data_IF_126741219948
#
_entry.id   IF_126741219948
#
_cell.length_a   1.000
_cell.length_b   1.000
_cell.length_c   1.000
_cell.angle_alpha   90.00
_cell.angle_beta   90.00
_cell.angle_gamma   90.00
#
_symmetry.space_group_name_H-M   'P 1'
#
loop_
_entity.id
_entity.type
_entity.pdbx_description
1 polymer ?
#
# COMPACT_ATOMS: atom_id res chain seq x y z
N UNK A 1 68.73 -5.90 20.94
CA UNK A 1 67.89 -4.47 20.59
C UNK A 1 66.95 -4.42 19.47
N UNK A 2 67.91 -4.10 17.94
CA UNK A 2 66.73 -3.25 17.41
C UNK A 2 65.77 -4.66 16.37
N UNK A 3 66.52 -5.93 16.67
CA UNK A 3 65.52 -6.96 16.14
C UNK A 3 64.60 -7.05 16.47
N UNK A 4 64.34 -7.19 18.00
CA UNK A 4 63.48 -7.48 19.20
C UNK A 4 62.41 -6.21 18.72
N UNK A 5 63.00 -5.04 18.57
CA UNK A 5 61.62 -4.18 18.52
C UNK A 5 60.98 -4.40 17.46
N UNK A 6 61.82 -4.80 16.27
CA UNK A 6 60.99 -5.02 14.77
C UNK A 6 60.02 -6.43 14.93
N UNK A 7 60.29 -7.44 15.60
CA UNK A 7 59.53 -7.96 15.99
C UNK A 7 57.94 -7.98 16.55
N UNK A 8 58.48 -7.39 17.91
CA UNK A 8 57.26 -6.69 18.68
C UNK A 8 56.47 -5.94 17.38
N UNK A 9 56.91 -4.85 16.65
CA UNK A 9 55.87 -4.04 15.44
C UNK A 9 55.17 -4.97 14.52
N UNK A 10 55.24 -6.11 14.33
CA UNK A 10 55.08 -7.02 13.54
C UNK A 10 53.88 -7.30 13.79
N UNK A 11 54.22 -8.36 15.41
CA UNK A 11 53.50 -8.91 16.27
C UNK A 11 51.75 -7.95 16.88
N UNK A 12 52.26 -6.48 16.75
CA UNK A 12 51.13 -5.70 17.23
C UNK A 12 50.59 -5.36 15.81
N UNK A 13 51.09 -5.74 14.98
CA UNK A 13 50.29 -5.70 13.18
C UNK A 13 49.42 -6.61 12.72
N UNK A 14 49.85 -7.73 13.67
CA UNK A 14 49.18 -9.08 13.21
C UNK A 14 48.03 -9.60 14.27
N UNK A 15 48.10 -9.07 15.38
CA UNK A 15 46.87 -9.33 16.17
C UNK A 15 46.01 -8.60 15.77
N UNK A 16 46.06 -7.06 15.42
CA UNK A 16 45.41 -5.88 15.18
C UNK A 16 44.32 -6.38 13.91
N UNK A 17 45.55 -7.29 13.05
CA UNK A 17 45.01 -7.79 11.57
C UNK A 17 43.81 -9.13 11.91
N UNK A 18 44.17 -9.39 13.32
CA UNK A 18 43.69 -10.87 13.34
C UNK A 18 42.37 -10.36 13.95
N UNK A 19 42.16 -9.50 15.01
CA UNK A 19 41.08 -8.43 15.46
C UNK A 19 39.85 -8.24 14.16
N UNK A 20 40.99 -7.57 13.37
CA UNK A 20 40.30 -7.02 12.32
C UNK A 20 39.23 -7.82 11.43
N UNK A 21 40.07 -8.98 11.27
CA UNK A 21 39.59 -10.21 10.58
C UNK A 21 38.07 -11.11 10.93
N UNK A 22 38.40 -11.04 12.54
CA UNK A 22 37.88 -11.80 13.03
C UNK A 22 36.22 -10.91 13.55
N UNK A 23 36.43 -9.14 13.62
CA UNK A 23 35.27 -8.58 13.58
C UNK A 23 34.36 -8.67 12.04
N UNK A 24 35.38 -8.56 10.95
CA UNK A 24 34.76 -8.75 9.47
C UNK A 24 34.03 -10.51 9.43
N UNK A 25 35.05 -10.90 9.87
CA UNK A 25 33.78 -12.81 9.51
C UNK A 25 32.77 -12.80 10.51
N UNK A 26 32.75 -11.88 11.63
CA UNK A 26 31.70 -11.72 12.25
C UNK A 26 30.46 -10.79 11.43
N UNK A 27 30.63 -10.17 10.15
CA UNK A 27 29.59 -9.41 9.55
C UNK A 27 28.81 -10.24 8.43
N UNK A 28 27.64 -10.29 8.63
CA UNK A 28 27.32 -10.71 7.82
C UNK A 28 27.07 -10.21 5.97
N UNK A 29 27.31 -10.69 4.84
CA UNK A 29 27.83 -10.40 3.61
C UNK A 29 26.85 -9.77 3.52
N UNK A 30 26.72 -8.29 2.75
CA UNK A 30 25.63 -7.36 2.49
C UNK A 30 24.78 -8.22 1.77
N UNK A 31 23.32 -7.89 2.32
CA UNK A 31 22.37 -9.19 1.76
C UNK A 31 21.95 -8.06 0.66
N UNK A 32 22.70 -8.73 -0.47
CA UNK A 32 21.77 -7.89 -1.84
C UNK A 32 20.39 -8.60 -2.11
N UNK A 33 19.80 -7.62 -1.82
CA UNK A 33 17.92 -7.99 -2.02
C UNK A 33 18.24 -7.58 -3.32
N UNK A 34 17.88 -8.35 -4.36
CA UNK A 34 18.04 -7.79 -5.82
C UNK A 34 16.60 -6.89 -6.34
N UNK A 35 15.76 -7.47 -5.53
CA UNK A 35 14.59 -7.47 -6.05
C UNK A 35 13.18 -6.56 -4.61
N UNK A 36 12.61 -5.50 -5.31
CA UNK A 36 11.49 -4.46 -4.75
C UNK A 36 10.33 -5.02 -5.42
N UNK A 37 9.31 -4.96 -4.29
CA UNK A 37 7.78 -5.14 -4.92
C UNK A 37 6.91 -3.78 -4.76
N UNK A 38 7.87 -2.93 -3.79
CA UNK A 38 6.71 -1.47 -3.44
C UNK A 38 6.89 -1.00 -5.20
N UNK A 39 7.68 -0.54 -5.83
CA UNK A 39 7.06 0.26 -7.10
C UNK A 39 5.76 0.03 -7.99
N UNK A 40 5.89 -2.01 -7.99
CA UNK A 40 4.75 -2.42 -8.78
C UNK A 40 2.86 -2.46 -7.83
N UNK A 41 3.61 -2.67 -6.27
CA UNK A 41 2.19 -2.05 -5.63
C UNK A 41 1.76 -0.37 -5.70
N UNK A 42 2.57 0.06 -5.63
CA UNK A 42 2.30 1.56 -6.20
C UNK A 42 1.35 2.20 -7.22
N UNK A 43 1.98 1.84 -8.73
CA UNK A 43 2.00 1.79 -9.57
C UNK A 43 0.09 1.20 -9.77
N UNK A 44 0.31 0.48 -9.45
CA UNK A 44 -1.28 -0.69 -9.14
C UNK A 44 -2.08 0.15 -8.83
N UNK A 45 -2.03 0.95 -7.25
CA UNK A 45 -2.72 1.38 -6.72
C UNK A 45 -3.06 2.57 -6.90
N UNK A 46 -2.20 3.46 -7.62
CA UNK A 46 -1.67 4.41 -8.37
C UNK A 46 -2.90 4.82 -9.34
N UNK A 47 -2.99 4.21 -10.32
CA UNK A 47 -3.44 4.12 -11.67
C UNK A 47 -4.81 3.42 -11.40
N UNK A 48 -5.36 2.45 -10.32
CA UNK A 48 -6.43 2.36 -10.50
C UNK A 48 -7.81 3.38 -10.07
N UNK A 49 -6.98 3.97 -8.79
CA UNK A 49 -7.45 5.18 -8.11
C UNK A 49 -7.40 5.98 -8.89
N UNK A 50 -6.78 6.98 -9.94
CA UNK A 50 -6.79 7.58 -10.76
C UNK A 50 -7.72 7.88 -11.67
N UNK A 51 -7.73 6.28 -12.33
CA UNK A 51 -9.19 5.90 -12.96
C UNK A 51 -10.73 5.90 -12.36
N UNK A 52 -10.49 5.57 -11.26
CA UNK A 52 -11.75 5.77 -10.40
C UNK A 52 -12.27 7.08 -10.11
N UNK A 53 -10.51 8.05 -9.21
CA UNK A 53 -10.92 9.33 -9.15
C UNK A 53 -11.92 10.22 -10.36
N UNK A 54 -11.18 9.90 -11.50
CA UNK A 54 -11.82 10.42 -12.74
C UNK A 54 -13.54 10.12 -13.12
N UNK A 55 -13.81 8.81 -12.63
CA UNK A 55 -15.15 8.90 -12.87
C UNK A 55 -15.83 9.58 -12.03
N UNK A 56 -15.76 9.87 -10.50
CA UNK A 56 -16.32 10.13 -9.68
C UNK A 56 -16.16 11.92 -9.39
N UNK A 57 -15.65 11.85 -10.12
CA UNK A 57 -15.51 13.43 -10.62
C UNK A 57 -16.29 13.96 -11.77
N UNK A 58 -17.03 12.82 -12.57
CA UNK A 58 -18.04 13.37 -13.59
C UNK A 58 -16.93 13.38 -14.99
N UNK A 59 -16.00 13.16 -15.06
CA UNK A 59 -14.48 13.54 -16.28
C UNK A 59 -14.94 12.96 -17.56
N UNK A 60 -15.79 11.20 -17.37
CA UNK A 60 -15.89 10.74 -18.88
C UNK A 60 -17.69 10.66 -18.68
N UNK A 61 -18.10 9.95 -17.86
CA UNK A 61 -19.69 9.72 -18.02
C UNK A 61 -20.65 10.19 -16.63
N UNK A 62 -21.64 10.53 -16.77
CA UNK A 62 -22.79 11.02 -15.70
C UNK A 62 -22.45 10.31 -14.63
N UNK A 63 -22.10 11.07 -13.48
CA UNK A 63 -21.91 10.41 -11.85
C UNK A 63 -22.76 9.27 -11.79
N UNK A 64 -24.33 9.00 -12.41
CA UNK A 64 -25.32 8.34 -12.23
C UNK A 64 -25.13 7.12 -12.85
N UNK A 65 -24.38 7.12 -13.98
CA UNK A 65 -23.97 5.88 -14.46
C UNK A 65 -22.66 4.85 -13.16
N UNK A 66 -22.60 3.06 -13.25
CA UNK A 66 -21.78 2.65 -12.73
C UNK A 66 -20.34 2.76 -13.51
N UNK A 67 -19.45 2.25 -12.88
CA UNK A 67 -17.89 2.45 -12.74
C UNK A 67 -17.54 1.30 -13.50
N UNK A 68 -18.13 0.44 -14.18
CA UNK A 68 -17.45 -0.91 -15.51
C UNK A 68 -16.21 -1.13 -15.60
N UNK A 69 -15.78 0.34 -15.89
CA UNK A 69 -14.42 0.80 -16.84
C UNK A 69 -13.79 0.53 -15.51
N UNK A 70 -13.80 0.99 -15.02
CA UNK A 70 -12.82 1.03 -13.36
C UNK A 70 -12.67 -0.37 -12.79
N UNK A 71 -13.86 -0.90 -12.85
CA UNK A 71 -13.66 -2.43 -12.31
C UNK A 71 -12.75 -3.58 -12.99
N UNK A 72 -12.30 -3.46 -13.91
CA UNK A 72 -10.89 -4.22 -14.74
C UNK A 72 -10.06 -4.00 -13.94
N UNK A 73 -9.50 -2.68 -13.66
CA UNK A 73 -8.02 -2.37 -12.88
C UNK A 73 -8.48 -2.87 -11.01
N UNK A 74 -10.05 -2.38 -10.98
CA UNK A 74 -9.66 -2.75 -9.49
C UNK A 74 -9.45 -4.49 -9.61
N UNK A 75 -10.06 -4.86 -10.20
CA UNK A 75 -10.26 -6.34 -10.01
C UNK A 75 -8.44 -6.97 -10.48
N UNK A 76 -8.33 -6.66 -11.34
CA UNK A 76 -6.62 -6.98 -11.67
C UNK A 76 -5.44 -6.36 -11.43
N UNK A 77 -5.12 -5.26 -10.84
CA UNK A 77 -4.52 -4.72 -11.07
C UNK A 77 -4.32 -3.97 -9.51
N UNK A 78 -5.34 -3.11 -9.21
CA UNK A 78 -5.04 -2.65 -7.89
C UNK A 78 -5.76 -3.66 -7.25
N UNK A 79 -6.18 -4.67 -7.26
CA UNK A 79 -6.80 -5.87 -6.44
C UNK A 79 -5.62 -6.70 -6.71
N UNK A 80 -5.42 -8.16 -7.90
CA UNK A 80 -4.77 -8.73 -7.50
C UNK A 80 -3.05 -8.87 -7.91
N UNK A 81 -2.62 -7.84 -8.75
CA UNK A 81 -1.26 -7.69 -9.05
C UNK A 81 -0.53 -6.66 -7.70
N UNK A 82 -1.31 -5.60 -7.01
CA UNK A 82 -1.24 -5.40 -5.77
C UNK A 82 -1.21 -6.09 -4.69
N UNK A 83 -2.13 -7.14 -4.31
CA UNK A 83 -2.09 -8.33 -3.18
C UNK A 83 -1.04 -8.76 -3.47
N UNK A 84 -0.20 -9.09 -4.81
CA UNK A 84 0.86 -9.96 -4.97
C UNK A 84 1.88 -9.41 -4.68
N UNK A 85 2.11 -8.10 -5.01
CA UNK A 85 3.62 -7.01 -4.55
C UNK A 85 2.90 -6.95 -2.88
N UNK A 86 2.11 -6.86 -2.36
CA UNK A 86 2.30 -6.84 -0.50
C UNK A 86 2.64 -8.21 -0.32
N UNK A 87 2.79 -9.89 -0.96
CA UNK A 87 2.98 -10.59 -0.71
C UNK A 87 4.04 -10.90 -0.99
N UNK A 88 4.70 -10.52 -2.02
CA UNK A 88 6.50 -10.52 -2.05
C UNK A 88 6.97 -9.30 -0.80
N UNK A 89 6.51 -8.23 -0.68
CA UNK A 89 6.97 -7.37 0.41
C UNK A 89 6.91 -7.77 1.94
N UNK A 90 6.28 -9.00 2.41
CA UNK A 90 5.83 -9.73 3.43
C UNK A 90 7.38 -10.22 3.69
N UNK A 91 7.54 -11.43 2.46
CA UNK A 91 9.08 -12.02 2.54
C UNK A 91 9.94 -11.55 2.15
N UNK A 92 10.22 -9.92 1.71
CA UNK A 92 11.23 -8.89 1.78
C UNK A 92 11.39 -8.37 3.61
N UNK A 93 10.52 -8.70 4.55
CA UNK A 93 10.90 -8.40 5.71
C UNK A 93 9.55 -6.96 5.78
N UNK A 94 9.28 -6.24 5.12
CA UNK A 94 8.49 -4.98 4.72
C UNK A 94 7.13 -5.07 5.11
N UNK A 95 6.73 -5.07 6.39
CA UNK A 95 5.73 -5.39 7.18
C UNK A 95 4.72 -4.18 6.81
N UNK A 96 5.16 -2.77 6.77
CA UNK A 96 4.05 -2.06 6.63
C UNK A 96 3.69 -1.77 5.45
N UNK A 97 4.81 -1.73 4.48
CA UNK A 97 4.13 -2.01 2.81
C UNK A 97 3.19 -2.95 2.82
N UNK A 98 3.57 -3.89 3.23
CA UNK A 98 2.73 -5.59 3.17
C UNK A 98 1.31 -5.13 3.29
N UNK A 99 1.14 -4.53 4.55
CA UNK A 99 -0.15 -4.60 5.13
C UNK A 99 -0.78 -3.63 4.60
N UNK A 100 -0.01 -2.68 4.06
CA UNK A 100 -1.31 -1.50 3.02
C UNK A 100 -0.95 -2.06 1.93
N UNK A 101 -0.52 -2.79 1.12
CA UNK A 101 -0.66 -3.48 0.04
C UNK A 101 -1.51 -4.58 -0.35
N UNK A 102 -1.93 -5.15 0.56
CA UNK A 102 -3.34 -6.30 1.07
C UNK A 102 -4.25 -6.00 1.18
N UNK A 103 -4.17 -4.82 2.52
CA UNK A 103 -5.37 -4.19 2.33
C UNK A 103 -6.01 -3.28 1.45
N UNK A 104 -5.10 -2.59 0.96
CA UNK A 104 -5.95 -1.81 -0.58
C UNK A 104 -6.17 -2.49 -1.50
N UNK A 105 -5.34 -3.95 -1.97
CA UNK A 105 -5.90 -4.63 -2.60
C UNK A 105 -7.56 -5.75 -2.34
N UNK A 106 -7.25 -5.54 -1.10
CA UNK A 106 -8.75 -6.01 -0.70
C UNK A 106 -9.57 -4.87 -0.83
N UNK A 107 -9.65 -3.87 -0.62
CA UNK A 107 -10.52 -2.84 -1.06
C UNK A 107 -10.59 -2.82 -2.49
N UNK A 108 -9.89 -2.69 -3.30
CA UNK A 108 -10.15 -2.50 -4.57
C UNK A 108 -10.92 -4.24 -5.04
N UNK A 109 -10.80 -5.50 -4.53
CA UNK A 109 -11.80 -6.54 -4.73
C UNK A 109 -13.01 -6.32 -4.52
N UNK A 110 -13.52 -5.85 -2.95
CA UNK A 110 -14.52 -5.37 -2.45
C UNK A 110 -15.41 -4.52 -3.35
N UNK A 111 -14.71 -3.21 -3.46
CA UNK A 111 -15.25 -2.50 -4.90
C UNK A 111 -15.84 -3.42 -5.85
N UNK A 112 -14.91 -3.91 -6.35
CA UNK A 112 -14.74 -4.64 -7.60
C UNK A 112 -16.21 -5.75 -7.50
N UNK A 113 -16.31 -6.21 -6.62
CA UNK A 113 -17.14 -7.23 -6.01
C UNK A 113 -18.71 -6.74 -6.11
N UNK A 114 -19.02 -5.74 -5.14
CA UNK A 114 -20.00 -4.83 -4.66
C UNK A 114 -20.84 -4.37 -6.43
N UNK A 115 -19.94 -3.93 -7.34
CA UNK A 115 -19.74 -2.96 -8.38
C UNK A 115 -20.19 -4.15 -9.91
N UNK A 116 -19.70 -5.45 -9.43
CA UNK A 116 -19.70 -6.66 -10.78
C UNK A 116 -21.06 -7.01 -10.77
N UNK A 117 -21.99 -6.81 -11.83
CA UNK A 117 -23.62 -7.46 -12.20
C UNK A 117 -23.37 -8.86 -11.59
N UNK A 118 -22.13 -9.78 -12.04
CA UNK A 118 -22.07 -10.92 -11.88
C UNK A 118 -21.77 -11.39 -10.46
N UNK A 119 -21.58 -10.96 -9.08
CA UNK A 119 -21.82 -11.23 -7.87
C UNK A 119 -23.55 -10.68 -7.21
N UNK A 120 -23.93 -9.71 -7.62
CA UNK A 120 -25.15 -9.42 -7.72
C UNK A 120 -25.49 -9.02 -6.22
N UNK A 121 -24.51 -8.33 -5.30
CA UNK A 121 -24.04 -8.20 -4.00
C UNK A 121 -25.50 -6.69 -4.23
N UNK A 122 -25.95 -6.34 -4.86
CA UNK A 122 -26.76 -4.92 -4.61
C UNK A 122 -28.66 -5.28 -5.23
N UNK A 123 -28.69 -6.58 -5.86
CA UNK A 123 -30.05 -7.23 -6.59
C UNK A 123 -30.91 -7.43 -5.34
N UNK A 124 -30.73 -7.46 -4.34
CA UNK A 124 -31.71 -7.61 -2.75
C UNK A 124 -32.53 -6.58 -2.68
N UNK A 125 -31.59 -4.94 -2.69
CA UNK A 125 -31.78 -3.54 -2.08
C UNK A 125 -32.38 -2.77 -3.04
N UNK A 126 -33.86 -2.86 -3.07
CA UNK A 126 -34.73 -2.00 -3.87
C UNK A 126 -35.16 -0.49 -3.69
N UNK A 127 -34.37 -0.07 -2.54
CA UNK A 127 -34.03 1.04 -2.01
C UNK A 127 -32.65 1.58 -2.05
N UNK A 128 -32.81 2.37 -2.95
CA UNK A 128 -31.79 3.39 -3.47
C UNK A 128 -30.81 4.07 -2.13
N UNK A 129 -31.77 4.72 -1.49
CA UNK A 129 -31.19 5.36 -0.15
C UNK A 129 -30.35 4.39 0.79
N UNK A 130 -31.19 3.40 0.96
CA UNK A 130 -30.57 2.28 2.07
C UNK A 130 -29.35 2.07 0.94
N UNK A 131 -28.85 1.62 -0.24
CA UNK A 131 -27.76 1.17 -1.02
C UNK A 131 -26.83 2.35 -0.80
N UNK A 132 -26.88 3.55 -0.80
CA UNK A 132 -25.86 4.31 -0.53
C UNK A 132 -25.91 5.11 0.51
N UNK A 133 -26.43 5.03 1.72
CA UNK A 133 -25.71 4.40 3.33
C UNK A 133 -25.05 3.36 3.24
N UNK A 134 -25.12 2.36 2.96
CA UNK A 134 -24.23 0.98 3.22
C UNK A 134 -23.30 1.54 2.50
N UNK A 135 -23.02 1.51 0.96
CA UNK A 135 -21.76 2.16 0.96
C UNK A 135 -21.00 3.50 1.66
N UNK A 136 -22.10 4.24 2.35
CA UNK A 136 -21.43 5.27 3.38
C UNK A 136 -20.27 4.85 4.13
N UNK A 137 -21.13 3.70 5.00
CA UNK A 137 -20.48 2.93 6.04
C UNK A 137 -19.10 1.91 5.26
N UNK A 138 -19.45 1.48 3.88
CA UNK A 138 -18.41 1.08 3.71
C UNK A 138 -16.42 1.90 3.78
N UNK A 139 -16.98 3.23 3.10
CA UNK A 139 -16.06 4.24 3.11
C UNK A 139 -15.19 5.07 4.33
N UNK A 140 -16.50 4.86 5.36
CA UNK A 140 -16.25 5.34 6.57
C UNK A 140 -15.26 4.12 7.00
N UNK A 141 -15.21 3.00 7.14
CA UNK A 141 -14.31 2.17 7.44
C UNK A 141 -13.22 2.26 6.92
N UNK A 142 -13.43 2.38 5.65
CA UNK A 142 -11.48 2.71 5.12
C UNK A 142 -11.28 4.14 5.30
N UNK A 143 -11.83 4.72 5.45
CA UNK A 143 -11.64 6.70 6.24
C UNK A 143 -10.98 6.50 7.68
N UNK A 144 -11.31 5.75 8.42
CA UNK A 144 -11.01 5.05 9.88
C UNK A 144 -9.56 4.36 9.63
N UNK A 145 -9.30 2.99 8.70
CA UNK A 145 -8.29 2.56 8.55
C UNK A 145 -7.20 3.36 8.06
N UNK A 146 -7.41 4.20 7.00
CA UNK A 146 -6.42 5.32 6.04
C UNK A 146 -6.01 6.10 7.20
N UNK A 147 -7.05 6.95 8.11
CA UNK A 147 -6.05 7.16 9.33
C UNK A 147 -5.05 6.78 10.35
N UNK A 148 -5.51 5.53 10.39
CA UNK A 148 -4.27 4.57 11.09
C UNK A 148 -3.59 4.51 10.39
N UNK A 149 -3.91 4.36 9.29
CA UNK A 149 -2.03 4.24 8.13
C UNK A 149 -1.76 5.51 8.17
N UNK A 150 -1.93 6.70 8.04
CA UNK A 150 -1.50 7.93 8.24
C UNK A 150 -0.58 8.34 9.50
N UNK A 151 -1.18 7.71 10.63
CA UNK A 151 -0.88 7.67 11.88
C UNK A 151 0.79 6.77 11.67
N UNK A 152 0.51 5.87 11.36
CA UNK A 152 1.60 4.92 11.37
C UNK A 152 2.63 4.88 10.21
N UNK A 153 2.66 6.05 9.14
CA UNK A 153 3.47 6.23 8.26
C UNK A 153 4.27 7.31 8.42
N UNK A 154 4.08 8.05 9.69
CA UNK A 154 4.73 9.77 9.85
C UNK A 154 6.20 9.67 9.65
N UNK A 155 6.56 8.61 10.72
CA UNK A 155 7.73 8.00 10.71
C UNK A 155 8.49 7.38 9.64
N UNK A 156 7.75 7.04 8.63
CA UNK A 156 8.59 6.49 6.95
C UNK A 156 8.95 7.40 5.88
N UNK A 157 8.52 8.17 5.13
CA UNK A 157 9.02 8.87 4.37
C UNK A 157 7.43 9.97 4.03
N UNK A 158 7.82 11.56 3.79
CA UNK A 158 7.31 12.82 3.35
C UNK A 158 6.32 12.33 2.57
N UNK A 159 6.72 11.39 1.37
CA UNK A 159 6.52 11.15 -0.03
C UNK A 159 4.50 10.32 0.57
N UNK A 160 5.07 8.97 1.36
CA UNK A 160 3.87 8.15 1.87
C UNK A 160 2.62 8.83 2.67
N UNK A 161 3.54 9.91 3.93
CA UNK A 161 2.24 10.92 4.45
C UNK A 161 1.94 11.87 3.19
N UNK A 162 2.24 12.00 2.27
CA UNK A 162 0.92 12.78 1.40
C UNK A 162 -0.13 12.30 0.53
N UNK A 163 0.57 10.85 0.72
CA UNK A 163 0.00 10.02 -0.13
C UNK A 163 -1.07 9.37 0.59
N UNK A 164 -1.02 9.07 2.02
CA UNK A 164 -2.07 8.71 2.63
C UNK A 164 -2.58 10.03 3.37
N UNK A 165 -2.59 11.32 3.24
CA UNK A 165 -3.05 12.00 3.80
C UNK A 165 -3.97 12.65 2.68
N UNK A 166 -3.86 12.57 1.56
CA UNK A 166 -4.59 12.81 0.18
C UNK A 166 -5.59 11.50 0.06
N UNK A 167 -5.07 10.57 0.29
CA UNK A 167 -6.54 9.29 0.56
C UNK A 167 -7.13 9.55 1.44
N UNK A 168 -6.82 9.78 2.40
CA UNK A 168 -7.78 10.12 3.39
C UNK A 168 -8.74 11.07 3.44
N UNK A 169 -8.01 12.11 2.59
CA UNK A 169 -8.95 13.51 2.25
C UNK A 169 -10.16 12.81 1.33
N UNK A 170 -9.72 12.15 0.27
CA UNK A 170 -10.74 11.63 -1.02
C UNK A 170 -11.83 10.41 -0.11
N UNK A 171 -11.34 9.45 1.00
CA UNK A 171 -12.17 8.80 1.39
C UNK A 171 -13.50 9.58 2.74
N UNK A 172 -12.63 10.81 3.21
CA UNK A 172 -13.51 11.28 3.99
C UNK A 172 -14.68 12.56 2.85
N UNK A 173 -14.04 12.63 1.81
CA UNK A 173 -15.28 13.06 0.82
C UNK A 173 -16.38 12.15 0.20
N UNK A 174 -15.90 11.27 0.40
CA UNK A 174 -16.89 9.80 -0.23
C UNK A 174 -17.49 9.30 0.98
N UNK A 175 -17.10 9.26 2.03
CA UNK A 175 -18.26 9.45 3.16
C UNK A 175 -19.70 10.42 3.46
N UNK A 176 -18.91 11.42 2.96
CA UNK A 176 -19.61 12.73 3.14
C UNK A 176 -20.63 12.88 2.12
N UNK A 177 -20.28 12.66 1.24
CA UNK A 177 -20.84 12.66 -0.03
C UNK A 177 -22.01 11.65 -0.35
N UNK A 178 -21.66 9.97 -0.01
CA UNK A 178 -23.03 9.08 0.36
C UNK A 178 -23.83 9.23 0.84
N UNK A 179 -23.04 9.90 2.52
CA UNK A 179 -24.27 10.27 3.41
C UNK A 179 -25.28 11.22 3.36
N UNK A 180 -24.63 12.49 2.56
CA UNK A 180 -25.32 13.63 2.56
C UNK A 180 -26.01 14.45 0.93
N UNK A 181 -24.84 13.70 0.40
CA UNK A 181 -25.44 13.99 -1.58
C UNK A 181 -26.31 13.11 -2.06
N UNK A 182 -26.41 11.61 -1.56
CA UNK A 182 -27.37 10.63 -2.56
C UNK A 182 -28.27 9.94 -1.82
N UNK A 183 -28.72 10.77 -0.53
CA UNK A 183 -30.35 10.53 0.08
C UNK A 183 -31.25 11.73 -0.47
N UNK A 184 -31.31 12.01 -1.65
CA UNK A 184 -31.92 13.13 -2.41
C UNK A 184 -32.91 12.44 -3.42
#
# INVERSE_FOLDING_TARGET
MSRDLADATSRVTYERFLEFERLMRGYPAPRHQPYNASPIGFCAFALTLFVYSMYMAGATVPISTQPHIAMGLALFYGGLIQFLAGLFELRLGNNFHALMFCSYAGYWFGLGALYANTFNFLSGVTDTSVQYKALGVFYLGWTIFTLAMLIACVRTNIALIVFFFSLMTTYVLFTASYFLLWDQ
#
